data_IF_742780079970
#
_entry.id   IF_742780079970
#
_cell.length_a   1.000
_cell.length_b   1.000
_cell.length_c   1.000
_cell.angle_alpha   90.00
_cell.angle_beta   90.00
_cell.angle_gamma   90.00
#
_symmetry.space_group_name_H-M   'P 1'
#
loop_
_entity.id
_entity.type
_entity.pdbx_description
1 polymer ?
#
# COMPACT_ATOMS: atom_id res chain seq x y z
N UNK A 1 17.92 32.40 -15.86
CA UNK A 1 18.28 33.20 -14.03
C UNK A 1 17.32 32.60 -13.59
N UNK A 2 17.83 31.07 -13.11
CA UNK A 2 17.11 30.51 -12.00
C UNK A 2 17.31 30.85 -10.60
N UNK A 3 16.62 31.28 -9.99
CA UNK A 3 16.25 31.62 -8.69
C UNK A 3 17.07 30.96 -7.83
N UNK A 4 18.10 30.51 -7.04
CA UNK A 4 17.88 29.24 -6.25
C UNK A 4 16.79 28.96 -5.28
N UNK A 5 16.35 27.68 -4.74
CA UNK A 5 15.33 27.76 -4.09
C UNK A 5 15.87 28.00 -2.71
N UNK A 6 15.11 28.60 -2.05
CA UNK A 6 14.95 29.40 -0.66
C UNK A 6 13.77 28.75 -0.07
N UNK A 7 13.98 28.27 1.24
CA UNK A 7 13.13 27.77 2.61
C UNK A 7 12.21 29.16 2.45
N UNK A 8 10.26 29.09 2.56
CA UNK A 8 9.81 30.23 3.24
C UNK A 8 10.11 30.74 4.45
N UNK A 9 10.16 31.92 4.56
CA UNK A 9 10.52 32.54 6.78
C UNK A 9 9.92 31.52 7.13
N UNK A 10 8.05 31.30 6.70
CA UNK A 10 7.99 30.48 7.81
C UNK A 10 8.41 29.03 8.23
N UNK A 11 9.10 28.39 6.70
CA UNK A 11 9.69 27.32 7.11
C UNK A 11 11.16 27.75 7.78
N UNK A 12 11.48 28.47 7.93
CA UNK A 12 13.08 28.63 8.55
C UNK A 12 13.02 28.37 9.71
N UNK A 13 12.30 29.26 10.76
CA UNK A 13 11.23 29.89 11.63
C UNK A 13 10.86 28.19 12.35
N UNK A 14 10.39 27.56 11.54
CA UNK A 14 10.34 26.27 12.04
C UNK A 14 11.27 25.68 12.71
N UNK A 15 12.11 25.18 11.35
CA UNK A 15 13.41 24.49 11.36
C UNK A 15 14.45 25.17 12.61
N UNK A 16 14.79 26.15 12.56
CA UNK A 16 15.32 26.60 13.96
C UNK A 16 14.52 26.64 15.54
N UNK A 17 13.16 27.08 14.89
CA UNK A 17 12.41 26.43 16.39
C UNK A 17 12.49 24.70 16.91
N UNK A 18 12.64 24.23 15.75
CA UNK A 18 12.94 22.25 16.08
C UNK A 18 14.37 22.19 16.23
N UNK A 19 15.45 22.99 15.82
CA UNK A 19 17.28 22.76 16.19
C UNK A 19 17.01 23.28 17.68
N UNK A 20 16.53 24.35 17.99
CA UNK A 20 16.58 25.12 19.43
C UNK A 20 15.81 24.21 20.29
N UNK A 21 14.79 23.49 20.28
CA UNK A 21 14.21 22.57 21.28
C UNK A 21 14.59 21.41 20.78
N UNK A 22 15.56 20.86 20.26
CA UNK A 22 15.90 19.63 20.22
C UNK A 22 17.60 19.70 20.98
N UNK A 23 17.80 20.92 21.26
CA UNK A 23 19.32 20.89 21.89
C UNK A 23 18.76 21.46 23.55
N UNK A 24 17.18 21.21 23.94
CA UNK A 24 16.82 21.08 25.35
C UNK A 24 17.24 19.70 25.53
N UNK A 25 17.02 18.42 24.07
CA UNK A 25 16.48 17.09 24.34
C UNK A 25 17.98 16.49 24.20
N UNK A 26 18.81 16.47 25.10
CA UNK A 26 20.19 15.73 24.69
C UNK A 26 20.62 14.33 24.45
N UNK A 27 19.13 13.46 24.11
CA UNK A 27 18.78 12.05 23.77
C UNK A 27 18.70 11.48 22.58
N UNK A 28 18.00 12.42 21.64
CA UNK A 28 18.10 11.80 20.37
C UNK A 28 19.44 11.19 19.60
N UNK A 29 19.24 10.39 19.34
CA UNK A 29 20.28 9.88 18.52
C UNK A 29 21.05 10.35 17.36
N UNK A 30 19.51 10.69 16.64
CA UNK A 30 19.61 11.81 15.51
C UNK A 30 20.37 12.84 16.10
N UNK A 31 20.18 14.00 16.72
CA UNK A 31 21.27 14.69 16.94
C UNK A 31 22.97 14.14 17.60
N UNK A 32 23.13 13.24 17.77
CA UNK A 32 24.33 12.57 18.24
C UNK A 32 25.26 12.61 16.51
N UNK A 33 23.91 12.09 16.07
CA UNK A 33 24.68 11.41 14.46
C UNK A 33 24.69 12.60 13.68
N UNK A 34 23.82 13.61 13.53
CA UNK A 34 23.70 14.66 12.28
C UNK A 34 23.85 15.98 13.05
N UNK A 35 23.63 16.75 13.84
CA UNK A 35 23.34 17.74 15.14
C UNK A 35 25.11 18.79 14.73
N UNK A 36 25.98 17.89 14.98
CA UNK A 36 26.92 18.57 14.37
C UNK A 36 27.60 19.33 12.84
N UNK A 37 27.09 17.91 12.05
CA UNK A 37 26.71 18.59 10.76
C UNK A 37 25.87 19.39 10.10
N UNK A 38 24.84 19.67 11.07
CA UNK A 38 23.98 20.58 10.21
C UNK A 38 24.01 21.76 11.25
N UNK A 39 24.56 21.84 12.38
CA UNK A 39 25.14 23.19 12.38
C UNK A 39 26.51 23.97 11.74
N UNK A 40 27.30 23.23 11.56
CA UNK A 40 28.37 23.65 10.42
C UNK A 40 27.87 24.01 9.07
N UNK A 41 26.67 23.49 8.46
CA UNK A 41 26.62 23.95 7.14
C UNK A 41 25.46 25.42 7.41
N UNK A 42 25.27 25.65 8.31
CA UNK A 42 24.21 26.90 8.90
C UNK A 42 25.23 28.09 9.38
N UNK A 43 26.62 27.48 9.95
CA UNK A 43 27.49 28.95 9.97
C UNK A 43 28.04 29.10 8.50
N UNK A 44 28.29 28.28 7.89
CA UNK A 44 28.63 28.41 6.62
C UNK A 44 27.89 28.85 5.81
N UNK A 45 26.55 28.96 5.79
CA UNK A 45 25.53 29.73 5.14
C UNK A 45 25.46 30.87 5.98
N UNK A 46 25.68 31.29 7.14
CA UNK A 46 25.44 32.46 7.69
C UNK A 46 26.73 33.74 8.30
N UNK A 47 27.89 32.95 7.41
CA UNK A 47 29.17 33.66 7.48
C UNK A 47 30.00 33.93 6.25
N UNK A 48 29.32 33.61 4.79
CA UNK A 48 29.21 33.82 3.57
C UNK A 48 28.08 34.58 3.40
N UNK A 49 27.41 35.83 3.48
CA UNK A 49 27.29 37.17 3.02
C UNK A 49 28.60 37.63 2.26
N UNK A 50 28.92 37.14 1.09
CA UNK A 50 29.01 37.55 -0.20
C UNK A 50 29.33 37.11 -1.09
N UNK A 51 29.05 37.30 -2.38
CA UNK A 51 29.54 36.71 -3.71
C UNK A 51 30.64 35.60 -3.87
N UNK A 52 30.13 34.23 -3.98
CA UNK A 52 31.25 33.24 -4.47
C UNK A 52 30.29 32.57 -5.71
N UNK A 53 30.37 32.51 -6.73
CA UNK A 53 30.59 31.92 -7.84
C UNK A 53 31.15 30.25 -8.03
N UNK A 54 30.81 29.87 -7.03
CA UNK A 54 31.68 27.98 -7.38
C UNK A 54 30.92 26.90 -7.05
N UNK A 55 30.53 26.49 -8.76
CA UNK A 55 29.58 25.41 -8.99
C UNK A 55 29.98 24.18 -8.30
N UNK A 56 29.36 23.76 -7.30
CA UNK A 56 29.32 22.15 -6.82
C UNK A 56 29.56 20.98 -8.33
N UNK A 57 30.51 21.39 -8.38
CA UNK A 57 30.57 19.62 -9.44
C UNK A 57 30.89 18.67 -8.66
N UNK A 58 30.02 17.74 -8.44
CA UNK A 58 30.19 16.59 -7.83
C UNK A 58 30.66 15.68 -9.04
N UNK A 59 31.93 15.80 -8.87
CA UNK A 59 33.10 14.56 -9.42
C UNK A 59 32.78 13.41 -9.65
N UNK A 60 32.34 12.80 -11.13
CA UNK A 60 32.05 11.31 -11.06
C UNK A 60 33.20 10.86 -12.32
N UNK A 61 33.80 10.13 -11.66
CA UNK A 61 34.99 9.39 -12.06
C UNK A 61 35.61 8.10 -10.62
N UNK A 62 34.99 6.75 -10.85
CA UNK A 62 35.62 6.25 -12.06
C UNK A 62 34.78 4.56 -12.34
N UNK A 63 34.41 4.08 -13.00
CA UNK A 63 34.49 2.98 -13.56
C UNK A 63 34.53 1.94 -12.71
N UNK A 64 32.90 0.82 -12.99
CA UNK A 64 33.26 -0.45 -13.42
C UNK A 64 31.71 -0.82 -14.17
N UNK A 65 31.76 -0.86 -15.56
CA UNK A 65 31.12 -1.63 -16.49
C UNK A 65 31.04 -2.51 -16.23
N UNK A 66 29.69 -3.24 -14.99
CA UNK A 66 29.45 -4.95 -15.16
C UNK A 66 27.87 -4.76 -15.88
N UNK A 67 27.65 -5.03 -17.62
CA UNK A 67 26.82 -5.35 -18.36
C UNK A 67 26.55 -6.65 -17.57
N UNK A 68 25.90 -7.01 -17.27
CA UNK A 68 25.00 -8.29 -16.83
C UNK A 68 24.59 -9.05 -18.70
N UNK A 69 25.49 -8.80 -19.44
CA UNK A 69 24.97 -10.18 -20.85
C UNK A 69 24.58 -11.54 -19.78
N UNK A 70 23.42 -11.41 -19.64
CA UNK A 70 23.00 -12.94 -19.79
C UNK A 70 23.17 -13.44 -21.34
N UNK A 71 24.03 -14.53 -21.37
CA UNK A 71 24.34 -14.74 -22.90
C UNK A 71 23.11 -16.41 -23.28
N UNK A 72 23.30 -16.30 -24.28
CA UNK A 72 22.91 -16.89 -25.33
C UNK A 72 22.90 -18.91 -24.45
N UNK A 73 21.96 -19.39 -24.38
CA UNK A 73 22.00 -20.81 -25.12
C UNK A 73 21.50 -21.13 -26.03
N UNK A 74 21.49 -21.83 -26.86
CA UNK A 74 20.82 -22.03 -27.96
C UNK A 74 20.14 -23.19 -27.54
N UNK A 75 18.62 -23.10 -27.57
CA UNK A 75 17.40 -24.63 -28.00
C UNK A 75 16.53 -24.04 -29.24
N UNK A 76 17.21 -24.72 -30.42
CA UNK A 76 16.32 -24.89 -31.27
C UNK A 76 14.61 -24.77 -31.13
N UNK A 77 14.09 -23.87 -31.90
CA UNK A 77 12.55 -23.57 -32.49
C UNK A 77 11.49 -23.68 -31.84
N UNK A 78 10.95 -22.13 -32.18
CA UNK A 78 9.83 -21.48 -32.73
C UNK A 78 9.87 -20.15 -32.87
N UNK A 79 9.60 -19.73 -34.42
CA UNK A 79 9.63 -18.66 -34.37
C UNK A 79 8.84 -17.21 -33.38
N UNK A 80 9.32 -16.99 -32.55
CA UNK A 80 8.28 -16.02 -31.87
C UNK A 80 8.20 -14.49 -32.72
N UNK A 81 7.67 -14.25 -33.57
CA UNK A 81 7.99 -13.02 -34.55
C UNK A 81 7.94 -11.89 -33.35
N UNK A 82 9.04 -10.98 -33.75
CA UNK A 82 8.95 -10.02 -33.06
C UNK A 82 8.43 -8.38 -33.24
N UNK A 83 7.37 -8.57 -32.85
CA UNK A 83 6.42 -7.44 -32.69
C UNK A 83 6.29 -7.12 -31.40
N UNK A 84 6.85 -7.48 -29.80
CA UNK A 84 6.78 -6.89 -29.00
C UNK A 84 7.25 -5.29 -28.63
N UNK A 85 8.32 -4.82 -29.05
CA UNK A 85 8.95 -3.17 -28.93
C UNK A 85 8.27 -2.28 -29.36
N UNK A 86 7.53 -2.24 -30.34
CA UNK A 86 7.21 -0.84 -31.09
C UNK A 86 5.45 -0.66 -30.38
N UNK A 87 4.78 -1.25 -30.03
CA UNK A 87 3.88 -0.79 -29.41
C UNK A 87 3.85 -0.09 -28.10
N UNK A 88 4.58 -0.61 -27.19
CA UNK A 88 4.67 0.54 -25.98
C UNK A 88 5.84 1.11 -25.86
N UNK A 89 7.00 1.60 -26.90
CA UNK A 89 7.92 2.69 -27.83
C UNK A 89 6.96 3.62 -27.97
N UNK A 90 5.67 3.50 -28.89
CA UNK A 90 4.66 4.58 -29.50
C UNK A 90 3.53 4.77 -28.28
N UNK A 91 3.59 4.17 -27.40
CA UNK A 91 2.92 4.68 -26.45
C UNK A 91 3.63 5.66 -25.40
N UNK A 92 5.02 4.98 -24.95
CA UNK A 92 5.66 5.85 -24.46
C UNK A 92 6.87 7.54 -24.81
N UNK A 93 6.48 7.19 -26.07
CA UNK A 93 7.33 8.59 -26.87
C UNK A 93 6.23 9.42 -26.69
N UNK A 94 4.88 9.05 -26.76
CA UNK A 94 4.24 10.11 -27.16
C UNK A 94 2.93 10.37 -26.17
N UNK A 95 3.02 11.08 -25.03
CA UNK A 95 1.48 11.11 -24.04
C UNK A 95 0.86 10.35 -24.11
N UNK A 96 0.90 9.15 -23.23
CA UNK A 96 -0.75 7.81 -23.45
C UNK A 96 -1.76 8.84 -23.45
N UNK A 97 -2.83 9.64 -23.05
CA UNK A 97 -3.61 10.62 -23.05
C UNK A 97 -4.35 11.46 -24.42
N UNK A 98 -3.53 11.59 -25.18
CA UNK A 98 -3.17 12.45 -26.89
C UNK A 98 -3.86 11.23 -27.33
N UNK A 99 -3.24 9.89 -26.86
CA UNK A 99 -3.49 8.70 -27.73
C UNK A 99 -4.84 7.46 -27.77
N UNK A 100 -5.18 7.96 -26.48
CA UNK A 100 -5.83 7.10 -26.19
C UNK A 100 -6.78 6.57 -26.97
N UNK A 101 -7.78 7.27 -28.02
CA UNK A 101 -8.01 6.09 -29.37
C UNK A 101 -7.20 5.39 -30.64
N UNK A 102 -5.99 5.38 -30.38
CA UNK A 102 -5.09 4.68 -30.47
C UNK A 102 -4.87 3.27 -29.82
N UNK A 103 -4.61 3.52 -28.02
CA UNK A 103 -4.64 2.64 -26.96
C UNK A 103 -5.71 1.97 -27.34
N UNK A 104 -6.74 2.14 -27.39
CA UNK A 104 -8.34 1.49 -27.39
C UNK A 104 -8.12 0.98 -28.65
N UNK A 105 -7.90 1.07 -29.56
CA UNK A 105 -8.29 0.79 -31.17
C UNK A 105 -7.13 -0.91 -31.12
N UNK A 106 -6.01 -0.42 -30.44
CA UNK A 106 -4.98 -1.53 -30.36
C UNK A 106 -5.59 -2.97 -28.88
N UNK A 107 -5.69 -2.25 -28.15
CA UNK A 107 -5.99 -3.05 -26.66
C UNK A 107 -7.68 -4.01 -27.54
N UNK A 108 -8.30 -3.29 -28.71
CA UNK A 108 -9.67 -3.98 -28.78
C UNK A 108 -8.86 -5.16 -29.90
N UNK A 109 -8.10 -4.99 -30.34
CA UNK A 109 -7.35 -5.95 -31.85
C UNK A 109 -6.14 -6.77 -30.82
N UNK A 110 -6.05 -6.31 -30.23
CA UNK A 110 -4.90 -7.82 -29.10
C UNK A 110 -4.82 -7.17 -28.03
N UNK A 111 -5.70 -8.24 -26.82
CA UNK A 111 -5.93 -7.90 -25.79
C UNK A 111 -4.75 -8.17 -25.05
N UNK A 112 -3.70 -8.87 -25.35
CA UNK A 112 -2.16 -8.86 -25.15
C UNK A 112 -1.68 -7.74 -24.39
N UNK A 113 -2.01 -6.62 -25.46
CA UNK A 113 -1.61 -5.14 -25.24
C UNK A 113 -1.94 -4.61 -23.82
N UNK A 114 -3.07 -4.76 -23.20
CA UNK A 114 -3.29 -4.13 -21.86
C UNK A 114 -2.06 -4.14 -21.04
N UNK A 115 -1.78 -5.84 -20.81
CA UNK A 115 -0.70 -6.19 -19.64
C UNK A 115 0.55 -5.71 -20.61
N UNK A 116 0.96 -5.91 -21.49
CA UNK A 116 2.38 -4.87 -22.24
C UNK A 116 2.27 -3.55 -21.65
N UNK A 117 1.10 -2.70 -22.41
CA UNK A 117 0.92 -1.51 -21.44
C UNK A 117 1.32 -0.74 -20.10
N UNK A 118 0.79 -2.14 -19.17
CA UNK A 118 0.78 -1.81 -17.64
C UNK A 118 2.31 -2.73 -17.31
N UNK A 119 3.08 -3.13 -18.07
CA UNK A 119 4.43 -3.49 -18.01
C UNK A 119 5.53 -2.32 -18.51
N UNK A 120 4.92 -1.64 -19.24
CA UNK A 120 6.44 -0.68 -19.88
C UNK A 120 6.31 0.77 -19.54
N UNK A 121 5.11 1.67 -19.27
CA UNK A 121 4.67 2.67 -18.90
C UNK A 121 5.69 3.11 -17.66
N UNK A 122 5.89 4.65 -17.59
CA UNK A 122 6.54 5.10 -16.79
C UNK A 122 5.22 5.44 -15.63
N UNK A 123 5.59 5.92 -14.44
CA UNK A 123 5.23 6.06 -13.16
C UNK A 123 3.74 7.44 -13.50
N UNK A 124 4.54 8.89 -13.83
CA UNK A 124 3.73 9.90 -14.46
C UNK A 124 2.93 9.30 -15.34
N UNK A 125 3.48 8.17 -16.54
CA UNK A 125 2.29 8.12 -18.09
C UNK A 125 1.03 7.19 -17.60
N UNK A 126 1.18 6.14 -16.64
CA UNK A 126 0.22 5.52 -15.56
C UNK A 126 -1.03 6.29 -15.21
N UNK A 127 -0.04 7.42 -14.27
CA UNK A 127 -0.70 8.30 -13.27
C UNK A 127 -1.79 9.08 -14.53
N UNK A 128 -1.49 9.84 -15.09
CA UNK A 128 -2.21 10.41 -15.96
C UNK A 128 -3.14 9.57 -16.88
N UNK A 129 -2.97 8.63 -17.29
CA UNK A 129 -3.62 7.53 -18.11
C UNK A 129 -5.05 6.75 -16.90
N UNK A 130 -4.28 6.87 -15.74
CA UNK A 130 -5.60 6.32 -14.75
C UNK A 130 -6.32 7.56 -14.59
N UNK A 131 -6.00 8.75 -14.11
CA UNK A 131 -6.84 9.62 -14.18
C UNK A 131 -7.58 9.86 -15.17
N UNK A 132 -6.97 9.83 -16.49
CA UNK A 132 -8.05 10.33 -17.63
C UNK A 132 -8.77 9.54 -17.87
N UNK A 133 -8.36 7.86 -17.53
CA UNK A 133 -9.46 7.06 -17.75
C UNK A 133 -10.78 6.83 -16.77
N UNK A 134 -10.55 7.92 -15.10
CA UNK A 134 -10.80 7.68 -14.42
C UNK A 134 -12.25 8.98 -14.86
N UNK A 135 -11.70 9.84 -15.22
CA UNK A 135 -12.38 11.08 -15.08
C UNK A 135 -13.12 11.09 -16.68
N UNK A 136 -13.07 10.14 -17.86
CA UNK A 136 -13.92 10.22 -18.72
C UNK A 136 -14.43 9.45 -19.05
N UNK A 137 -15.72 9.98 -19.91
CA UNK A 137 -16.62 8.73 -20.68
C UNK A 137 -16.12 8.21 -21.93
N UNK A 138 -15.23 7.22 -21.40
CA UNK A 138 -14.78 5.72 -22.59
C UNK A 138 -15.83 5.05 -22.52
N UNK A 139 -15.65 4.21 -22.87
CA UNK A 139 -16.21 2.81 -23.72
C UNK A 139 -16.14 1.72 -22.04
N UNK A 140 -17.33 1.37 -21.60
CA UNK A 140 -17.17 0.59 -20.52
C UNK A 140 -16.12 -0.34 -20.61
N UNK A 141 -16.27 -1.46 -21.46
CA UNK A 141 -15.72 -2.70 -21.55
C UNK A 141 -14.02 -2.19 -21.74
N UNK A 142 -13.69 -1.58 -22.31
CA UNK A 142 -12.21 -0.98 -22.44
C UNK A 142 -12.00 -0.30 -21.07
N UNK A 143 -12.49 0.26 -20.24
CA UNK A 143 -12.41 0.86 -18.98
C UNK A 143 -12.08 0.20 -17.86
N UNK A 144 -12.72 -1.18 -17.54
CA UNK A 144 -13.01 -2.07 -17.03
C UNK A 144 -11.57 -3.14 -16.50
N UNK A 145 -11.51 -3.22 -18.37
CA UNK A 145 -10.32 -4.24 -18.73
C UNK A 145 -9.01 -3.69 -18.24
N UNK A 146 -8.89 -2.12 -19.13
CA UNK A 146 -7.90 -1.31 -18.86
C UNK A 146 -7.38 -1.16 -17.26
N UNK A 147 -8.45 -0.88 -16.55
CA UNK A 147 -8.63 -0.80 -14.41
C UNK A 147 -8.25 -2.23 -14.35
N UNK A 148 -8.52 -3.10 -14.37
CA UNK A 148 -7.75 -4.18 -14.26
C UNK A 148 -6.30 -4.89 -14.11
N UNK A 149 -6.30 -4.49 -15.40
CA UNK A 149 -4.57 -4.55 -16.05
C UNK A 149 -3.19 -3.76 -15.14
N UNK A 150 -3.89 -2.44 -15.40
CA UNK A 150 -2.88 -1.13 -15.15
C UNK A 150 -3.22 -0.72 -13.61
N UNK A 151 -4.33 -0.45 -13.13
CA UNK A 151 -4.14 0.11 -11.44
C UNK A 151 -3.47 -1.08 -10.42
N UNK A 152 -3.53 -2.32 -10.46
CA UNK A 152 -2.93 -3.55 -9.44
C UNK A 152 -1.10 -3.35 -9.91
N UNK A 153 -0.96 -3.05 -11.52
CA UNK A 153 0.56 -3.30 -11.58
C UNK A 153 1.15 -1.82 -11.53
N UNK A 154 0.13 -0.74 -11.29
CA UNK A 154 0.65 0.81 -10.66
C UNK A 154 0.87 0.50 -9.17
N UNK A 155 -0.42 0.08 -8.47
CA UNK A 155 0.19 -0.09 -7.13
C UNK A 155 1.26 -1.35 -6.55
N UNK A 156 1.25 -1.85 -7.26
CA UNK A 156 2.54 -2.48 -6.89
C UNK A 156 4.02 -2.12 -7.55
N UNK A 157 4.14 -1.56 -8.36
CA UNK A 157 5.16 -0.52 -8.89
C UNK A 157 5.55 0.90 -8.32
N UNK A 158 4.78 1.35 -7.35
CA UNK A 158 4.62 2.66 -7.21
C UNK A 158 3.29 3.24 -5.89
N UNK A 159 4.22 2.47 -5.00
CA UNK A 159 2.91 3.02 -3.78
C UNK A 159 3.72 4.00 -2.82
N UNK A 160 2.23 5.25 -3.38
CA UNK A 160 2.37 6.47 -3.37
C UNK A 160 1.67 7.07 -2.53
N UNK A 161 1.15 8.30 -2.24
CA UNK A 161 -0.68 8.67 -2.12
C UNK A 161 -1.30 9.22 -3.49
N UNK A 162 -0.79 8.78 -4.35
CA UNK A 162 -1.43 9.07 -5.58
C UNK A 162 -2.22 7.52 -6.03
N UNK A 163 -1.60 6.68 -5.23
CA UNK A 163 -2.48 5.61 -5.04
C UNK A 163 -3.21 5.28 -4.57
N UNK A 164 -3.59 6.30 -3.45
CA UNK A 164 -4.58 6.19 -2.86
C UNK A 164 -5.70 7.07 -3.14
N UNK A 165 -4.92 7.83 -3.62
CA UNK A 165 -6.49 9.23 -4.37
C UNK A 165 -6.73 8.10 -5.90
N UNK A 166 -5.92 7.18 -6.39
CA UNK A 166 -6.38 6.63 -7.54
C UNK A 166 -7.52 5.84 -7.20
N UNK A 167 -7.58 4.71 -5.69
CA UNK A 167 -8.00 3.48 -5.03
C UNK A 167 -9.46 4.33 -4.80
N UNK A 168 -9.65 5.82 -4.33
CA UNK A 168 -10.68 6.33 -3.98
C UNK A 168 -11.84 6.81 -5.17
N UNK A 169 -10.86 7.29 -5.77
CA UNK A 169 -11.70 7.86 -7.83
C UNK A 169 -12.46 5.94 -8.05
N UNK A 170 -11.59 5.44 -8.14
CA UNK A 170 -12.09 3.88 -8.60
C UNK A 170 -13.20 3.12 -8.01
N UNK A 171 -13.11 3.65 -6.99
CA UNK A 171 -14.32 2.94 -5.56
C UNK A 171 -15.81 3.54 -6.45
N UNK A 172 -15.55 4.30 -7.55
CA UNK A 172 -16.85 5.16 -8.10
C UNK A 172 -17.62 4.58 -9.14
N UNK A 173 -16.49 3.48 -9.47
CA UNK A 173 -16.47 2.40 -10.37
C UNK A 173 -17.39 1.10 -10.47
N UNK A 174 -18.42 0.77 -11.07
CA UNK A 174 -19.37 -0.45 -11.30
C UNK A 174 -18.00 -1.58 -10.50
N UNK A 175 -16.67 -1.62 -11.95
CA UNK A 175 -16.07 -2.50 -11.57
C UNK A 175 -15.06 -2.77 -10.22
N UNK A 176 -14.77 -1.55 -9.30
CA UNK A 176 -14.36 -1.59 -7.88
C UNK A 176 -14.37 -3.06 -7.21
N UNK A 177 -15.27 -3.63 -6.94
CA UNK A 177 -15.08 -5.15 -6.30
C UNK A 177 -14.54 -6.09 -6.79
N UNK A 178 -14.26 -6.11 -8.04
CA UNK A 178 -13.72 -7.03 -8.69
C UNK A 178 -11.90 -6.79 -9.27
N UNK A 179 -12.23 -5.58 -9.08
CA UNK A 179 -10.72 -5.23 -8.90
C UNK A 179 -10.07 -5.31 -7.98
N UNK A 180 -10.78 -4.51 -6.59
CA UNK A 180 -10.29 -4.95 -5.39
C UNK A 180 -10.18 -6.20 -4.86
N UNK A 181 -10.53 -7.30 -5.43
CA UNK A 181 -10.56 -9.27 -5.28
C UNK A 181 -9.39 -9.21 -5.78
N UNK A 182 -8.98 -8.59 -7.44
CA UNK A 182 -7.66 -8.48 -8.15
C UNK A 182 -6.19 -8.46 -6.80
N UNK A 183 -6.58 -7.44 -6.41
CA UNK A 183 -5.66 -6.30 -5.44
C UNK A 183 -5.69 -6.81 -4.07
N UNK A 184 -6.56 -7.85 -3.59
CA UNK A 184 -6.47 -8.26 -2.73
C UNK A 184 -5.58 -9.51 -2.33
N UNK A 185 -5.75 -10.33 -3.87
CA UNK A 185 -5.08 -11.79 -3.84
C UNK A 185 -3.87 -11.35 -4.54
N UNK A 186 -3.25 -10.66 -4.55
CA UNK A 186 -1.41 -9.90 -4.88
C UNK A 186 -0.97 -9.96 -3.87
N UNK A 187 -0.20 -10.49 -3.30
CA UNK A 187 0.98 -10.36 -2.25
C UNK A 187 1.93 -9.60 -2.86
N UNK A 188 2.44 -9.17 -3.88
CA UNK A 188 2.89 -8.51 -3.88
C UNK A 188 2.58 -6.91 -4.25
N UNK A 189 1.51 -6.71 -4.25
CA UNK A 189 0.73 -5.13 -3.52
C UNK A 189 1.24 -4.48 -2.40
N UNK A 190 1.99 -3.83 -1.45
CA UNK A 190 2.13 -3.75 -0.19
C UNK A 190 0.57 -3.48 0.43
N UNK A 191 0.71 -3.70 1.88
CA UNK A 191 -0.31 -4.06 2.66
C UNK A 191 -0.52 -2.85 2.89
N UNK A 192 0.44 -2.02 3.25
CA UNK A 192 0.40 -0.50 3.51
C UNK A 192 -0.79 0.40 2.87
N UNK A 193 -0.80 0.19 1.53
CA UNK A 193 -1.32 0.93 0.39
C UNK A 193 -3.05 0.74 0.04
N UNK A 194 -3.18 -0.50 1.08
CA UNK A 194 -4.63 -1.16 1.75
C UNK A 194 -5.12 -0.76 3.26
N UNK A 195 -4.09 -0.52 3.63
CA UNK A 195 -3.97 0.09 5.07
C UNK A 195 -4.37 1.76 4.79
N UNK A 196 -3.89 2.18 4.29
CA UNK A 196 -4.20 3.69 4.07
C UNK A 196 -5.25 3.85 3.20
N UNK A 197 -5.38 3.20 2.20
CA UNK A 197 -6.63 3.35 1.85
C UNK A 197 -7.78 3.38 2.36
N UNK A 198 -8.22 1.77 3.47
CA UNK A 198 -9.40 1.70 4.50
C UNK A 198 -9.01 2.79 5.32
N UNK A 199 -7.91 3.24 6.06
CA UNK A 199 -8.04 4.35 6.98
C UNK A 199 -9.01 6.03 6.50
N UNK A 200 -8.55 6.52 5.16
CA UNK A 200 -9.19 7.20 4.35
C UNK A 200 -10.62 6.84 4.53
N UNK A 201 -11.24 5.46 4.15
CA UNK A 201 -12.79 5.64 4.62
C UNK A 201 -13.36 6.05 5.89
N UNK A 202 -14.03 7.35 5.76
CA UNK A 202 -14.80 7.87 6.71
C UNK A 202 -16.07 7.24 7.39
N UNK A 203 -17.17 6.43 6.19
CA UNK A 203 -17.99 6.39 6.71
C UNK A 203 -18.12 4.14 7.53
N UNK A 204 -18.21 4.25 8.40
CA UNK A 204 -18.62 2.87 8.98
C UNK A 204 -19.33 2.18 8.15
N UNK A 205 -20.85 2.47 6.94
CA UNK A 205 -21.05 1.72 6.20
C UNK A 205 -20.05 0.94 5.08
N UNK A 206 -19.01 1.96 4.82
CA UNK A 206 -18.22 2.14 3.70
C UNK A 206 -17.18 1.25 4.44
N UNK A 207 -17.20 1.12 5.05
CA UNK A 207 -15.99 -0.12 5.62
C UNK A 207 -16.77 -1.94 5.77
N UNK A 208 -17.78 -1.60 6.65
CA UNK A 208 -18.68 -2.41 6.25
C UNK A 208 -18.94 -3.52 4.76
N UNK A 209 -19.22 -2.43 3.98
CA UNK A 209 -19.90 -3.16 2.61
C UNK A 209 -18.39 -3.47 1.82
N UNK A 210 -17.25 -2.88 2.01
CA UNK A 210 -16.10 -3.56 1.87
C UNK A 210 -15.53 -4.93 2.62
N UNK A 211 -15.80 -4.91 3.79
CA UNK A 211 -15.52 -5.79 4.51
C UNK A 211 -16.24 -7.20 4.18
N UNK A 212 -17.61 -6.91 3.79
CA UNK A 212 -19.24 -8.06 3.29
C UNK A 212 -18.38 -8.43 1.94
N UNK A 213 -18.10 -7.46 1.03
CA UNK A 213 -17.27 -7.73 -0.18
C UNK A 213 -16.08 -8.99 -0.11
N UNK A 214 -15.40 -8.20 0.73
CA UNK A 214 -13.75 -9.54 0.99
C UNK A 214 -14.25 -10.83 1.75
N UNK A 215 -15.96 -11.27 2.26
CA UNK A 215 -16.20 -12.22 2.25
C UNK A 215 -16.20 -13.19 1.52
N UNK A 216 -16.71 -12.61 0.30
CA UNK A 216 -16.81 -12.91 -0.71
C UNK A 216 -15.78 -13.45 -2.06
N UNK A 217 -14.53 -12.60 -1.65
CA UNK A 217 -13.42 -12.61 -1.97
C UNK A 217 -12.72 -14.34 -1.84
N UNK A 218 -13.00 -14.94 -2.48
CA UNK A 218 -12.40 -16.35 -2.14
C UNK A 218 -10.70 -16.26 -1.82
N UNK A 219 -10.11 -15.99 -0.84
CA UNK A 219 -8.78 -16.16 -0.19
C UNK A 219 -8.25 -16.87 0.56
N UNK A 220 -7.11 -17.15 -0.03
CA UNK A 220 -6.40 -18.19 1.08
C UNK A 220 -6.08 -17.70 2.72
N UNK A 221 -6.03 -18.70 2.90
CA UNK A 221 -5.03 -18.21 4.24
C UNK A 221 -3.98 -17.81 4.55
N UNK A 222 -2.77 -17.76 3.71
CA UNK A 222 -1.30 -16.68 3.46
C UNK A 222 -2.05 -15.27 3.38
N UNK A 223 -2.74 -15.51 2.55
CA UNK A 223 -3.38 -13.82 1.15
C UNK A 223 -4.12 -12.82 2.64
N UNK A 224 -5.24 -14.05 3.51
CA UNK A 224 -5.65 -13.29 4.81
C UNK A 224 -4.69 -13.05 5.38
N UNK A 225 -3.61 -13.91 6.17
CA UNK A 225 -2.69 -13.90 7.34
C UNK A 225 -1.91 -11.97 6.86
N UNK A 226 -1.66 -12.23 5.47
CA UNK A 226 -1.35 -11.11 4.96
C UNK A 226 -1.84 -9.34 4.81
N UNK A 227 -3.06 -9.58 4.95
CA UNK A 227 -3.96 -8.67 5.40
C UNK A 227 -4.70 -7.93 6.46
N UNK A 228 -4.80 -9.20 7.37
CA UNK A 228 -5.06 -9.40 8.92
C UNK A 228 -5.16 -8.14 9.39
N UNK A 229 -4.10 -7.76 9.61
CA UNK A 229 -4.22 -6.05 10.02
C UNK A 229 -5.17 -4.87 9.94
N UNK A 230 -5.20 -4.88 7.95
CA UNK A 230 -5.84 -4.42 7.32
C UNK A 230 -7.83 -4.43 7.86
N UNK A 231 -7.81 -5.55 7.56
CA UNK A 231 -9.08 -6.75 8.07
C UNK A 231 -9.50 -5.63 9.41
N UNK A 232 -8.66 -5.76 9.89
CA UNK A 232 -9.16 -5.70 11.78
C UNK A 232 -9.18 -4.23 11.84
N UNK A 233 -8.25 -2.99 11.42
CA UNK A 233 -8.76 -1.80 11.08
C UNK A 233 -10.07 -1.54 10.72
N UNK A 234 -10.54 -1.92 9.26
CA UNK A 234 -11.83 -1.81 9.78
C UNK A 234 -12.53 -2.24 9.87
N UNK A 235 -12.44 -3.61 10.42
CA UNK A 235 -13.46 -4.27 11.63
C UNK A 235 -13.63 -3.56 12.82
N UNK A 236 -12.60 -2.75 13.58
CA UNK A 236 -12.59 -1.76 14.11
C UNK A 236 -13.77 -0.76 14.32
N UNK A 237 -14.09 0.04 13.49
CA UNK A 237 -14.98 1.38 12.43
C UNK A 237 -15.89 0.61 12.02
N UNK A 238 -16.03 -0.33 11.76
CA UNK A 238 -17.26 -0.75 10.82
C UNK A 238 -18.66 -1.39 11.72
N UNK A 239 -20.05 -1.05 10.96
CA UNK A 239 -20.94 -1.69 11.83
C UNK A 239 -20.70 -3.53 11.22
N UNK A 240 -20.70 -3.82 12.86
CA UNK A 240 -20.27 -5.47 12.75
C UNK A 240 -21.31 -6.21 12.58
N UNK A 241 -21.50 -6.90 11.66
CA UNK A 241 -22.58 -8.18 11.14
C UNK A 241 -21.53 -9.45 11.91
N UNK A 242 -22.55 -10.33 12.30
CA UNK A 242 -22.94 -11.63 12.54
C UNK A 242 -21.62 -12.33 11.15
N UNK A 243 -21.76 -12.04 10.08
CA UNK A 243 -21.08 -12.56 9.19
C UNK A 243 -19.53 -12.50 8.90
N UNK A 244 -19.39 -10.67 9.25
CA UNK A 244 -18.18 -10.17 8.86
C UNK A 244 -17.12 -10.82 10.42
N UNK A 245 -18.08 -10.74 11.63
CA UNK A 245 -17.56 -11.90 12.71
C UNK A 245 -16.83 -13.29 12.60
N UNK A 246 -18.02 -13.98 11.74
CA UNK A 246 -17.25 -15.21 11.76
C UNK A 246 -16.47 -15.24 10.57
N UNK A 247 -16.61 -14.71 9.83
CA UNK A 247 -15.34 -14.65 8.70
C UNK A 247 -13.85 -14.33 9.11
N UNK A 248 -14.28 -13.70 10.27
CA UNK A 248 -12.52 -13.07 11.04
C UNK A 248 -12.28 -14.60 11.65
N UNK A 249 -13.23 -14.89 12.61
CA UNK A 249 -12.91 -15.68 13.36
C UNK A 249 -12.70 -17.03 13.04
N UNK A 250 -13.10 -17.49 11.89
CA UNK A 250 -13.15 -19.04 10.98
C UNK A 250 -11.69 -18.55 10.84
N UNK A 251 -11.11 -17.60 10.13
CA UNK A 251 -10.10 -17.19 9.19
C UNK A 251 -8.89 -17.74 10.52
N UNK A 252 -8.85 -16.57 11.58
CA UNK A 252 -7.96 -16.79 12.90
C UNK A 252 -7.98 -18.26 13.04
N UNK A 253 -9.29 -19.07 13.54
CA UNK A 253 -8.76 -20.51 13.92
C UNK A 253 -8.20 -21.18 12.69
N UNK A 254 -8.49 -21.58 11.59
CA UNK A 254 -7.50 -21.67 10.48
C UNK A 254 -6.03 -21.92 10.88
N UNK A 255 -6.07 -20.26 10.76
CA UNK A 255 -4.40 -19.92 10.85
C UNK A 255 -3.49 -20.25 11.97
N UNK A 256 -4.57 -19.90 13.27
CA UNK A 256 -4.03 -20.30 14.58
C UNK A 256 -3.02 -21.76 14.59
N UNK A 257 -3.15 -23.08 13.57
CA UNK A 257 -1.89 -24.26 13.86
C UNK A 257 -0.55 -23.71 13.39
N UNK A 258 -0.76 -22.78 12.35
CA UNK A 258 0.99 -22.14 11.72
C UNK A 258 1.12 -20.75 12.04
N UNK A 259 -0.28 -20.43 13.27
CA UNK A 259 0.53 -18.91 14.35
C UNK A 259 0.72 -19.08 15.47
N UNK A 260 0.78 -20.22 16.03
CA UNK A 260 0.57 -20.50 17.28
C UNK A 260 1.89 -19.87 17.90
N UNK A 261 3.09 -19.87 17.85
CA UNK A 261 4.10 -19.20 17.94
C UNK A 261 5.10 -17.62 17.65
N UNK A 262 3.70 -17.33 16.64
CA UNK A 262 3.99 -16.08 15.88
C UNK A 262 4.22 -14.76 16.84
N UNK A 263 4.90 -13.78 17.19
CA UNK A 263 4.20 -12.71 17.25
C UNK A 263 3.13 -12.00 17.09
N UNK A 264 3.61 -11.60 15.88
CA UNK A 264 2.65 -10.70 14.94
C UNK A 264 1.59 -11.35 14.64
N UNK A 265 0.80 -12.70 14.50
CA UNK A 265 -0.16 -12.82 14.49
C UNK A 265 -0.91 -13.23 15.80
N UNK A 266 -0.13 -13.29 17.24
CA UNK A 266 -0.51 -13.05 18.75
C UNK A 266 -0.96 -11.29 18.71
N UNK A 267 -0.07 -10.39 18.35
CA UNK A 267 -0.71 -9.31 18.50
C UNK A 267 -2.07 -8.76 17.55
N UNK A 268 -2.42 -9.47 16.44
CA UNK A 268 -3.23 -8.96 15.71
C UNK A 268 -4.59 -10.24 16.40
N UNK A 269 -4.48 -10.98 17.01
CA UNK A 269 -5.51 -11.65 17.77
C UNK A 269 -6.00 -11.33 18.81
N UNK A 270 -4.89 -10.24 19.98
CA UNK A 270 -5.10 -9.57 20.77
C UNK A 270 -5.68 -8.15 20.40
N UNK A 271 -5.67 -7.71 19.25
CA UNK A 271 -6.20 -7.00 18.29
C UNK A 271 -7.72 -7.18 18.20
N UNK A 272 -8.26 -8.08 17.70
CA UNK A 272 -9.49 -8.62 17.34
C UNK A 272 -10.16 -8.77 19.07
N UNK A 273 -9.64 -9.46 20.07
CA UNK A 273 -10.21 -9.61 21.25
C UNK A 273 -10.18 -7.90 21.69
N UNK A 274 -9.70 -7.09 21.56
CA UNK A 274 -10.12 -5.87 21.76
C UNK A 274 -11.20 -5.00 21.40
N UNK A 275 -11.47 -5.16 19.67
CA UNK A 275 -12.40 -5.28 19.48
C UNK A 275 -13.88 -5.64 19.35
N UNK A 276 -13.78 -7.13 19.90
CA UNK A 276 -14.75 -7.78 20.26
C UNK A 276 -15.52 -7.37 21.66
N UNK A 277 -14.64 -6.89 22.71
CA UNK A 277 -14.70 -6.26 24.12
C UNK A 277 -15.50 -5.65 23.90
N UNK A 278 -15.70 -4.46 22.97
CA UNK A 278 -16.52 -3.36 22.87
C UNK A 278 -18.19 -3.95 22.60
N UNK A 279 -18.28 -5.41 22.08
CA UNK A 279 -19.23 -5.64 22.02
C UNK A 279 -19.83 -7.39 22.55
N UNK A 280 -20.54 -6.96 23.17
CA UNK A 280 -20.98 -8.41 24.31
C UNK A 280 -21.69 -9.46 23.57
N UNK A 281 -22.89 -8.79 23.14
CA UNK A 281 -23.42 -9.75 22.51
C UNK A 281 -22.68 -10.50 21.17
N UNK A 282 -21.94 -9.81 20.67
CA UNK A 282 -21.52 -10.60 19.45
C UNK A 282 -20.15 -11.71 20.48
N UNK A 283 -19.96 -11.47 21.30
CA UNK A 283 -18.80 -11.59 21.76
C UNK A 283 -19.31 -13.20 22.62
N UNK A 284 -20.29 -12.95 23.05
CA UNK A 284 -20.91 -14.31 23.79
C UNK A 284 -20.97 -14.93 22.80
N UNK A 285 -21.68 -14.53 21.52
CA UNK A 285 -22.03 -15.75 20.19
C UNK A 285 -20.76 -17.17 20.44
N UNK A 286 -19.85 -16.58 20.24
CA UNK A 286 -18.30 -17.28 20.05
C UNK A 286 -17.08 -17.33 20.77
N UNK A 287 -17.55 -17.50 22.30
CA UNK A 287 -17.07 -17.75 23.42
C UNK A 287 -15.91 -19.07 23.64
N UNK A 288 -16.60 -19.72 22.96
CA UNK A 288 -16.21 -21.49 23.13
C UNK A 288 -14.87 -21.35 21.94
N UNK A 289 -15.37 -21.03 20.73
CA UNK A 289 -14.31 -20.88 19.99
C UNK A 289 -12.99 -19.97 20.11
N UNK A 290 -13.62 -19.15 20.85
CA UNK A 290 -12.51 -17.66 21.39
C UNK A 290 -11.43 -18.23 22.47
N UNK A 291 -11.82 -19.26 22.91
CA UNK A 291 -11.14 -19.77 24.52
C UNK A 291 -10.30 -20.76 23.69
N UNK A 292 -10.51 -21.56 22.71
CA UNK A 292 -10.05 -23.01 22.05
C UNK A 292 -8.97 -21.95 20.84
N UNK A 293 -8.84 -20.83 20.50
CA UNK A 293 -7.78 -20.33 19.94
C UNK A 293 -6.77 -19.40 20.63
N UNK A 294 -6.97 -19.35 21.88
CA UNK A 294 -6.51 -18.63 22.83
C UNK A 294 -5.58 -19.79 23.27
N UNK A 295 -6.21 -20.66 23.48
CA UNK A 295 -5.48 -21.70 24.29
C UNK A 295 -4.59 -22.67 23.43
N UNK A 296 -4.63 -22.86 21.78
CA UNK A 296 -3.58 -23.03 21.09
C UNK A 296 -2.39 -22.17 21.22
N UNK A 297 -2.48 -20.81 21.08
CA UNK A 297 -1.71 -19.58 21.05
C UNK A 297 -0.52 -19.86 22.10
N UNK A 298 0.42 -19.56 21.44
CA UNK A 298 1.93 -19.82 23.00
C UNK A 298 2.67 -18.62 22.53
N UNK A 299 2.38 -17.45 21.60
CA UNK A 299 3.72 -16.38 21.67
C UNK A 299 3.67 -15.65 22.85
N UNK A 300 4.35 -14.45 22.73
CA UNK A 300 4.68 -13.54 23.90
C UNK A 300 2.98 -13.16 24.16
N UNK A 301 2.39 -12.85 23.14
CA UNK A 301 0.90 -12.66 23.22
C UNK A 301 -0.21 -13.14 24.44
N UNK A 302 0.46 -14.59 24.41
CA UNK A 302 -0.89 -15.31 24.80
C UNK A 302 -1.80 -14.81 26.59
N UNK A 303 -0.60 -14.04 27.31
CA UNK A 303 -0.98 -14.07 28.46
C UNK A 303 -1.68 -12.19 28.12
N UNK A 304 -1.36 -11.22 27.37
CA UNK A 304 -2.74 -10.39 27.42
C UNK A 304 -3.67 -10.54 26.40
N UNK A 305 -3.84 -11.99 25.76
CA UNK A 305 -5.23 -12.55 25.06
C UNK A 305 -6.07 -13.16 26.26
N UNK A 306 -5.44 -13.80 27.11
CA UNK A 306 -6.11 -13.71 28.49
C UNK A 306 -6.57 -13.14 29.01
N UNK A 307 -6.15 -11.97 29.22
CA UNK A 307 -6.32 -11.38 30.51
C UNK A 307 -8.11 -10.58 29.52
N UNK A 308 -7.91 -9.96 28.42
CA UNK A 308 -8.94 -9.61 27.54
C UNK A 308 -10.15 -10.17 27.59
N UNK A 309 -9.61 -11.74 27.39
CA UNK A 309 -10.62 -12.52 27.24
C UNK A 309 -11.41 -13.27 28.60
N UNK A 310 -10.72 -12.74 29.71
CA UNK A 310 -11.48 -12.70 31.01
C UNK A 310 -12.69 -11.62 31.30
N UNK A 311 -12.21 -10.41 30.65
CA UNK A 311 -12.68 -8.97 30.78
C UNK A 311 -13.87 -9.60 30.05
N UNK A 312 -13.95 -9.86 28.71
CA UNK A 312 -15.41 -10.18 28.10
C UNK A 312 -15.90 -10.96 28.73
N UNK A 313 -15.83 -12.20 29.07
CA UNK A 313 -16.16 -13.24 30.13
C UNK A 313 -17.29 -12.50 31.63
N UNK A 314 -16.59 -11.96 31.73
CA UNK A 314 -17.08 -11.16 33.38
C UNK A 314 -18.22 -10.45 32.91
N UNK A 315 -18.16 -9.27 31.49
CA UNK A 315 -18.72 -8.64 30.99
C UNK A 315 -20.00 -9.22 30.26
N UNK A 316 -20.25 -10.43 29.84
CA UNK A 316 -21.37 -11.26 29.69
C UNK A 316 -22.34 -11.56 30.52
N UNK A 317 -21.59 -12.25 31.45
CA UNK A 317 -22.23 -13.02 33.12
C UNK A 317 -22.83 -12.00 33.85
N UNK A 318 -22.65 -10.45 33.37
CA UNK A 318 -23.30 -9.38 34.11
C UNK A 318 -24.55 -8.81 33.53
#
# INVERSE_FOLDING_TARGET
MTQPWKFSESSQDLLERFVKSSEKIGRSKWVKEFGHKTTDLLETYNLTGVDRDDTFVISSDESSSDTIILGDKNDEGDEMQSIPTQFSQDVAVREPVTHIDYIMKKCRKDPRSYNLLASNLTEGDMEKLLEHILNSTLDHNFTDKILMELLPTYLKKYPSRNSIDLLIKTREKNIFNNLFEVIMKDTDIQSVVLQEYTSVLKSNADKSDLLNNIISYNISDEVFTYHLETILIMYKDCNKTKDINCFILTKLTQTSQNGATDKNYGRLLHLYLQNLRCNPAEAASCLENLEKLIDTHHSPFRRPCINIFNEIKKYIEV
#
